data_IF_050853684345
#
_entry.id   IF_050853684345
#
_cell.length_a   1.000
_cell.length_b   1.000
_cell.length_c   1.000
_cell.angle_alpha   90.00
_cell.angle_beta   90.00
_cell.angle_gamma   90.00
#
_symmetry.space_group_name_H-M   'P 1'
#
loop_
_entity.id
_entity.type
_entity.pdbx_description
1 polymer ?
#
# COMPACT_ATOMS: atom_id res chain seq x y z
N UNK A 1 -61.35 45.41 25.68
CA UNK A 1 -60.60 43.89 24.91
C UNK A 1 -60.73 44.44 23.46
N UNK A 2 -59.67 43.43 22.95
CA UNK A 2 -59.02 42.04 23.15
C UNK A 2 -57.34 43.17 23.24
N UNK A 3 -56.58 42.09 23.70
CA UNK A 3 -54.87 41.88 23.40
C UNK A 3 -54.52 41.77 22.26
N UNK A 4 -53.29 42.59 22.40
CA UNK A 4 -52.54 42.26 20.92
C UNK A 4 -51.51 41.74 21.53
N UNK A 5 -51.27 39.68 21.49
CA UNK A 5 -49.52 38.97 21.79
C UNK A 5 -48.96 39.64 20.68
N UNK A 6 -47.66 39.77 21.15
CA UNK A 6 -46.29 40.26 20.41
C UNK A 6 -45.93 38.71 19.59
N UNK A 7 -45.62 38.97 18.61
CA UNK A 7 -44.87 37.28 17.88
C UNK A 7 -43.52 37.35 18.95
N UNK A 8 -44.01 36.30 19.82
CA UNK A 8 -42.71 35.32 19.98
C UNK A 8 -42.37 34.96 19.07
N UNK A 9 -41.29 34.55 18.20
CA UNK A 9 -40.33 33.68 17.65
C UNK A 9 -40.63 32.38 17.11
N UNK A 10 -40.89 33.23 15.52
CA UNK A 10 -40.47 32.07 14.11
C UNK A 10 -39.21 31.62 14.41
N UNK A 11 -38.24 32.20 14.51
CA UNK A 11 -36.89 32.24 14.45
C UNK A 11 -36.16 31.08 14.90
N UNK A 12 -37.00 30.83 16.31
CA UNK A 12 -36.47 29.54 17.68
C UNK A 12 -36.70 28.26 16.83
N UNK A 13 -37.76 28.61 16.13
CA UNK A 13 -38.14 26.77 15.55
C UNK A 13 -37.48 26.26 14.08
N UNK A 14 -36.83 27.43 13.71
CA UNK A 14 -36.06 27.12 12.44
C UNK A 14 -34.67 26.61 12.53
N UNK A 15 -34.25 26.80 13.80
CA UNK A 15 -32.61 26.77 14.29
C UNK A 15 -32.42 24.70 14.89
N UNK A 16 -33.76 24.62 15.32
CA UNK A 16 -33.43 23.60 15.17
C UNK A 16 -33.79 22.62 15.02
N UNK A 17 -34.54 22.46 13.39
CA UNK A 17 -34.74 21.91 12.53
C UNK A 17 -33.33 21.88 11.44
N UNK A 18 -32.15 23.26 11.83
CA UNK A 18 -31.26 23.04 11.02
C UNK A 18 -29.86 21.90 10.99
N UNK A 19 -29.50 22.00 13.43
CA UNK A 19 -28.82 21.24 13.78
C UNK A 19 -28.70 19.78 13.86
N UNK A 20 -30.43 19.16 13.41
CA UNK A 20 -30.35 17.90 13.61
C UNK A 20 -29.79 16.98 12.55
N UNK A 21 -29.07 17.81 11.36
CA UNK A 21 -28.58 16.96 10.10
C UNK A 21 -27.71 16.82 10.10
N UNK A 22 -26.73 17.29 11.04
CA UNK A 22 -24.90 17.44 11.06
C UNK A 22 -24.59 15.64 11.50
N UNK A 23 -24.82 15.18 10.69
CA UNK A 23 -24.95 13.73 10.76
C UNK A 23 -23.28 13.28 10.55
N UNK A 24 -22.43 13.87 10.46
CA UNK A 24 -20.72 13.76 10.41
C UNK A 24 -21.34 12.09 9.85
N UNK A 25 -21.12 11.36 8.60
CA UNK A 25 -20.91 10.75 8.08
C UNK A 25 -19.02 10.36 8.06
N UNK A 26 -19.03 9.91 9.53
CA UNK A 26 -17.16 9.03 9.30
C UNK A 26 -16.86 8.18 8.15
N UNK A 27 -16.25 8.63 7.26
CA UNK A 27 -15.57 7.35 6.44
C UNK A 27 -14.55 6.62 7.29
N UNK A 28 -15.10 5.50 7.51
CA UNK A 28 -13.44 4.59 8.15
C UNK A 28 -12.70 4.54 6.68
N UNK A 29 -11.36 4.67 7.50
CA UNK A 29 -10.48 4.03 6.71
C UNK A 29 -10.44 2.59 6.15
N UNK A 30 -10.63 2.21 4.80
CA UNK A 30 -10.36 0.81 4.60
C UNK A 30 -9.48 0.52 5.15
N UNK A 31 -8.94 -1.15 5.53
CA UNK A 31 -7.96 -1.75 6.29
C UNK A 31 -7.37 -1.78 5.42
N UNK A 32 -5.55 -1.42 5.17
CA UNK A 32 -4.16 -1.66 4.92
C UNK A 32 -4.48 -3.40 4.14
N UNK A 33 -4.41 -3.58 3.21
CA UNK A 33 -3.79 -4.71 2.47
C UNK A 33 -2.80 -4.89 2.46
N UNK A 34 -2.17 -6.45 3.27
CA UNK A 34 -0.51 -6.56 3.79
C UNK A 34 -0.82 -7.98 2.71
N UNK A 35 -1.61 -8.53 1.68
CA UNK A 35 -1.11 -9.61 0.97
C UNK A 35 -0.80 -8.55 -0.79
N UNK A 36 0.39 -9.89 -0.78
CA UNK A 36 1.07 -9.43 -2.44
C UNK A 36 0.45 -10.15 -3.16
N UNK A 37 0.26 -9.58 -4.50
CA UNK A 37 -0.25 -10.13 -5.21
C UNK A 37 0.23 -12.00 -5.69
N UNK A 38 -0.26 -12.57 -6.62
CA UNK A 38 0.08 -13.61 -6.67
C UNK A 38 1.44 -14.09 -7.52
N UNK A 39 2.80 -14.78 -7.44
CA UNK A 39 3.74 -14.95 -7.99
C UNK A 39 3.82 -15.38 -9.02
N UNK A 40 2.99 -14.98 -10.10
CA UNK A 40 3.66 -15.26 -11.71
C UNK A 40 3.10 -14.53 -12.65
N UNK A 41 3.72 -14.24 -13.53
CA UNK A 41 3.93 -13.32 -14.69
C UNK A 41 3.88 -14.27 -16.04
N UNK A 42 2.64 -13.93 -16.73
CA UNK A 42 2.18 -14.27 -18.23
C UNK A 42 3.35 -13.49 -19.15
N UNK A 43 3.91 -13.82 -20.77
CA UNK A 43 4.47 -13.61 -21.69
C UNK A 43 4.71 -14.51 -23.02
N UNK A 44 4.28 -14.01 -23.59
CA UNK A 44 4.25 -14.53 -24.79
C UNK A 44 5.43 -14.23 -25.99
N UNK A 45 6.64 -15.11 -26.33
CA UNK A 45 7.37 -15.55 -26.51
C UNK A 45 7.55 -16.20 -28.25
N UNK A 46 6.96 -15.84 -29.37
CA UNK A 46 6.48 -16.02 -30.59
C UNK A 46 5.08 -16.95 -30.00
N UNK A 47 5.15 -18.09 -30.42
CA UNK A 47 3.16 -18.80 -30.62
C UNK A 47 3.71 -19.40 -28.89
N UNK A 48 4.59 -19.35 -28.25
CA UNK A 48 4.81 -20.18 -26.70
C UNK A 48 4.32 -18.78 -25.74
N UNK A 49 3.56 -19.41 -25.15
CA UNK A 49 3.07 -18.62 -23.74
C UNK A 49 4.00 -18.75 -22.41
N UNK A 50 4.94 -18.64 -22.12
CA UNK A 50 5.76 -18.81 -21.36
C UNK A 50 5.46 -17.87 -19.56
N UNK A 51 5.18 -18.62 -18.57
CA UNK A 51 4.78 -18.40 -17.29
C UNK A 51 5.83 -18.46 -16.41
N UNK A 52 6.53 -17.28 -15.55
CA UNK A 52 7.39 -17.01 -15.08
C UNK A 52 6.81 -17.56 -13.38
N UNK A 53 7.20 -18.85 -12.95
CA UNK A 53 6.79 -19.00 -11.40
C UNK A 53 7.53 -18.49 -10.39
N UNK A 54 7.18 -17.73 -9.62
CA UNK A 54 7.92 -17.49 -8.02
C UNK A 54 7.75 -18.19 -6.83
N UNK A 55 8.96 -18.78 -6.79
CA UNK A 55 9.19 -19.93 -5.40
C UNK A 55 9.34 -19.06 -4.17
N UNK A 56 9.28 -18.12 -4.41
CA UNK A 56 10.22 -17.00 -3.10
C UNK A 56 11.22 -16.84 -2.81
N UNK A 57 11.78 -16.41 -1.85
CA UNK A 57 13.17 -15.94 -1.77
C UNK A 57 14.13 -16.50 -0.66
N UNK A 58 15.04 -15.87 -0.70
CA UNK A 58 16.35 -16.46 0.21
C UNK A 58 17.61 -15.13 0.30
N UNK A 59 17.75 -15.14 1.68
CA UNK A 59 18.69 -13.99 1.81
C UNK A 59 20.19 -15.01 1.61
N UNK A 60 20.59 -14.40 0.26
CA UNK A 60 22.76 -15.02 0.16
C UNK A 60 23.28 -14.22 0.57
N UNK A 61 24.10 -14.85 1.13
CA UNK A 61 25.11 -14.16 2.13
C UNK A 61 26.44 -13.50 1.41
N UNK A 62 26.89 -12.14 0.95
CA UNK A 62 27.30 -11.36 0.18
C UNK A 62 29.09 -11.83 -0.21
N UNK A 63 29.27 -12.78 1.36
CA UNK A 63 31.10 -13.90 0.79
C UNK A 63 31.00 -14.60 0.16
N UNK A 64 29.52 -14.88 -0.27
CA UNK A 64 29.51 -16.28 -1.24
C UNK A 64 30.03 -15.85 -2.40
N UNK A 65 30.09 -14.61 -2.83
CA UNK A 65 29.94 -13.70 -4.76
C UNK A 65 31.63 -13.83 -4.24
N UNK A 66 32.08 -14.07 -5.45
CA UNK A 66 33.56 -14.03 -6.21
C UNK A 66 33.63 -13.57 -7.44
N UNK A 67 35.21 -13.37 -7.29
CA UNK A 67 35.81 -12.55 -8.04
C UNK A 67 36.25 -10.77 -8.19
N UNK A 68 35.87 -10.50 -7.09
CA UNK A 68 35.96 -8.88 -6.73
C UNK A 68 35.98 -9.06 -5.20
N UNK A 69 36.87 -7.78 -4.78
CA UNK A 69 36.66 -7.47 -3.17
C UNK A 69 35.48 -7.44 -2.63
N UNK A 70 35.43 -7.28 -1.48
CA UNK A 70 34.20 -6.88 -0.68
C UNK A 70 33.50 -6.07 -0.07
N UNK A 71 34.50 -4.91 -0.40
CA UNK A 71 34.27 -3.70 -0.48
C UNK A 71 33.79 -3.00 -2.21
N UNK A 72 34.06 -3.75 -3.15
CA UNK A 72 33.55 -3.43 -4.30
C UNK A 72 32.66 -3.91 -4.73
N UNK A 73 32.14 -5.57 -4.69
CA UNK A 73 30.48 -5.94 -3.96
C UNK A 73 29.84 -5.38 -3.49
N UNK A 74 30.23 -4.55 -1.99
CA UNK A 74 28.89 -3.61 -1.50
C UNK A 74 28.85 -2.18 -2.38
N UNK A 75 29.96 -2.23 -2.70
CA UNK A 75 29.76 -0.68 -3.85
C UNK A 75 28.67 -0.62 -4.40
N UNK A 76 28.90 -1.99 -5.67
CA UNK A 76 27.90 -2.45 -6.75
C UNK A 76 26.41 -2.78 -6.62
N UNK A 77 25.99 -3.94 -5.68
CA UNK A 77 24.73 -3.81 -4.71
C UNK A 77 24.23 -2.35 -4.18
N UNK A 78 24.96 -1.68 -3.42
CA UNK A 78 24.59 -0.60 -3.11
C UNK A 78 23.91 0.82 -4.08
N UNK A 79 25.04 0.79 -5.20
CA UNK A 79 24.33 1.26 -6.72
C UNK A 79 23.03 1.46 -7.03
N UNK A 80 22.97 -0.38 -7.18
CA UNK A 80 21.63 -0.93 -7.43
C UNK A 80 20.22 -0.98 -6.24
N UNK A 81 21.15 -0.21 -5.21
CA UNK A 81 19.70 -0.05 -3.84
C UNK A 81 19.18 -1.22 -3.55
N UNK A 82 19.98 -2.56 -3.63
CA UNK A 82 20.23 -3.80 -2.94
C UNK A 82 20.39 -3.87 -1.22
N UNK A 83 19.47 -3.94 -0.38
CA UNK A 83 20.39 -3.91 1.23
C UNK A 83 20.56 -5.53 1.16
N UNK A 84 22.27 -5.25 1.58
CA UNK A 84 23.11 -6.75 1.97
C UNK A 84 23.26 -6.70 3.38
N UNK A 85 22.43 -6.14 4.59
CA UNK A 85 23.03 -5.58 5.78
C UNK A 85 22.94 -7.60 6.46
N UNK A 86 21.17 -7.81 6.19
CA UNK A 86 20.57 -8.83 6.41
C UNK A 86 20.98 -10.27 5.34
N UNK A 87 21.67 -9.91 4.50
CA UNK A 87 22.39 -10.78 3.55
C UNK A 87 21.33 -10.62 2.24
N UNK A 88 21.76 -10.92 0.98
CA UNK A 88 21.33 -9.95 -0.59
C UNK A 88 19.82 -10.70 -0.71
N UNK A 89 18.54 -10.68 -0.66
CA UNK A 89 17.27 -10.83 -1.03
C UNK A 89 17.59 -11.27 -2.43
N UNK A 90 17.52 -12.85 -2.57
CA UNK A 90 17.85 -13.51 -4.12
C UNK A 90 16.30 -14.21 -4.14
N UNK A 91 15.52 -14.03 -5.30
CA UNK A 91 14.36 -15.02 -5.97
C UNK A 91 14.99 -16.03 -6.33
N UNK A 92 13.79 -17.36 -6.28
CA UNK A 92 13.56 -18.36 -6.78
C UNK A 92 12.40 -18.69 -7.97
N UNK A 93 13.16 -18.75 -9.19
CA UNK A 93 12.22 -18.74 -9.56
C UNK A 93 12.21 -20.23 -10.69
N UNK A 94 10.76 -20.08 -11.86
CA UNK A 94 10.85 -21.73 -12.36
C UNK A 94 9.82 -21.11 -13.47
N UNK A 95 9.97 -21.79 -15.14
CA UNK A 95 9.40 -21.37 -16.24
C UNK A 95 8.81 -22.49 -16.82
#
# INVERSE_FOLDING_TARGET
>A
MPKSLSPLSSGALAIVLATGWAATAQAELPAQQQEQAPGWFRTMVGEYEVTALHDGHTAIDTSLLKGMEQDEILRHLDALFIDAESGMQTAVNAF
#
